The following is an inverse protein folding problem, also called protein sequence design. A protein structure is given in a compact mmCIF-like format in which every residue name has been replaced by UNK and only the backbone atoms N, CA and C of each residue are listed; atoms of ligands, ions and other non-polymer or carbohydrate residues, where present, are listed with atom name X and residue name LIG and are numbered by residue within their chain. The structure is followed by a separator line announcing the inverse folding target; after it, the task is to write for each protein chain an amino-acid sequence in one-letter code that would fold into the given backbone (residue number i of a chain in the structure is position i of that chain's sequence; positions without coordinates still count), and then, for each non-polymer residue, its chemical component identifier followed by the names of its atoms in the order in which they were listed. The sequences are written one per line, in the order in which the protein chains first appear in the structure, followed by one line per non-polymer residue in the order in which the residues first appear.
data_IF_621781031264
#
_entry.id   IF_621781031264
#
_cell.length_a   1.000
_cell.length_b   1.000
_cell.length_c   1.000
_cell.angle_alpha   90.00
_cell.angle_beta   90.00
_cell.angle_gamma   90.00
#
_symmetry.space_group_name_H-M   'P 1'
#
loop_
_entity.id
_entity.type
_entity.pdbx_description
1 polymer ?
#
# COMPACT_ATOMS: atom_id res chain seq x y z
N UNK A 1 -23.83 -3.61 -16.81
CA UNK A 1 -23.96 -4.40 -15.66
C UNK A 1 -24.41 -3.82 -14.57
N UNK A 2 -24.79 -4.51 -13.90
CA UNK A 2 -25.57 -4.37 -12.46
C UNK A 2 -24.83 -4.92 -11.57
N UNK A 3 -24.05 -5.81 -11.58
CA UNK A 3 -23.14 -6.54 -11.06
C UNK A 3 -21.13 -6.37 -11.01
N UNK A 4 -20.24 -5.90 -10.35
CA UNK A 4 -19.08 -6.06 -10.87
C UNK A 4 -18.34 -7.42 -11.26
N UNK A 5 -18.93 -8.51 -10.46
CA UNK A 5 -18.70 -9.94 -10.40
C UNK A 5 -19.20 -10.58 -12.62
N UNK A 6 -20.09 -9.78 -12.71
CA UNK A 6 -20.05 -9.80 -14.01
C UNK A 6 -19.66 -9.34 -15.66
N UNK A 7 -18.92 -8.44 -14.83
CA UNK A 7 -17.13 -7.59 -15.79
C UNK A 7 -16.60 -9.21 -16.26
N UNK A 8 -15.91 -9.38 -17.87
CA UNK A 8 -15.01 -10.01 -18.31
C UNK A 8 -13.99 -9.72 -18.11
N UNK A 9 -13.29 -11.24 -17.26
CA UNK A 9 -12.23 -10.79 -16.72
C UNK A 9 -11.56 -10.38 -15.59
N UNK A 10 -12.38 -9.96 -14.84
CA UNK A 10 -12.70 -9.44 -13.27
C UNK A 10 -12.03 -10.37 -12.41
N UNK A 11 -12.54 -11.87 -12.94
CA UNK A 11 -12.19 -12.50 -11.71
C UNK A 11 -10.95 -13.18 -11.93
N UNK A 12 -10.57 -13.52 -12.87
CA UNK A 12 -8.71 -13.79 -13.19
C UNK A 12 -8.51 -12.74 -13.00
N UNK A 13 -8.52 -11.41 -12.69
CA UNK A 13 -7.57 -10.40 -12.16
C UNK A 13 -7.25 -10.55 -10.76
N UNK A 14 -8.75 -10.60 -10.38
CA UNK A 14 -8.56 -10.73 -8.87
C UNK A 14 -7.97 -12.18 -8.29
N UNK A 15 -8.07 -13.10 -9.03
CA UNK A 15 -7.54 -14.05 -8.65
C UNK A 15 -5.55 -14.14 -8.24
N UNK A 16 -4.88 -13.42 -9.76
CA UNK A 16 -4.13 -12.85 -10.19
C UNK A 16 -3.56 -12.47 -8.66
N UNK A 17 -4.27 -10.90 -8.12
CA UNK A 17 -4.19 -10.17 -7.59
C UNK A 17 -3.57 -10.86 -5.46
N UNK A 18 -5.09 -11.88 -5.49
CA UNK A 18 -4.38 -12.12 -4.31
C UNK A 18 -3.02 -13.48 -4.67
N UNK A 19 -3.06 -14.23 -5.25
CA UNK A 19 -1.90 -14.90 -5.54
C UNK A 19 -0.62 -13.98 -5.17
N UNK A 20 -0.35 -12.96 -6.61
CA UNK A 20 0.61 -11.88 -6.17
C UNK A 20 1.00 -11.81 -4.82
N UNK A 21 0.14 -10.83 -4.45
CA UNK A 21 0.22 -10.28 -2.86
C UNK A 21 0.01 -10.98 -2.13
N UNK A 22 -0.35 -12.38 -2.33
CA UNK A 22 0.37 -13.53 -1.34
C UNK A 22 1.09 -14.17 -1.34
N UNK A 23 2.00 -14.14 -2.54
CA UNK A 23 3.45 -14.58 -2.55
C UNK A 23 3.87 -13.51 -2.45
N UNK A 24 4.06 -12.06 -2.45
CA UNK A 24 4.81 -11.56 -2.27
C UNK A 24 4.79 -11.09 -0.29
N UNK A 25 3.71 -10.93 -0.21
CA UNK A 25 3.47 -11.06 1.88
C UNK A 25 3.91 -12.07 2.33
N UNK A 26 3.89 -13.46 1.74
CA UNK A 26 4.50 -14.53 2.87
C UNK A 26 6.13 -14.21 2.94
N UNK A 27 6.79 -13.44 1.98
CA UNK A 27 7.99 -13.85 2.15
C UNK A 27 8.94 -12.12 2.63
N UNK A 28 7.72 -11.71 2.86
CA UNK A 28 7.78 -10.39 3.35
C UNK A 28 8.70 -9.95 5.11
N UNK A 29 8.26 -10.96 5.52
CA UNK A 29 8.99 -11.34 7.07
C UNK A 29 9.40 -12.22 6.68
N UNK A 30 9.45 -13.19 6.30
CA UNK A 30 10.52 -14.52 5.67
C UNK A 30 11.72 -14.15 5.30
N UNK A 31 12.05 -13.86 4.72
CA UNK A 31 13.66 -13.22 4.08
C UNK A 31 14.04 -12.28 4.79
N UNK A 32 13.72 -11.62 5.20
CA UNK A 32 14.98 -10.46 6.15
C UNK A 32 15.13 -11.55 7.36
N UNK A 33 14.43 -12.55 7.92
CA UNK A 33 14.38 -13.42 9.18
C UNK A 33 15.18 -14.67 9.03
N UNK A 34 15.44 -14.67 7.76
CA UNK A 34 16.31 -16.22 7.08
C UNK A 34 18.00 -15.30 7.08
N UNK A 35 17.60 -14.33 6.11
CA UNK A 35 19.05 -13.43 6.39
C UNK A 35 19.36 -13.99 7.78
N UNK A 36 19.32 -12.80 9.23
CA UNK A 36 19.27 -13.12 10.46
C UNK A 36 19.43 -14.33 11.29
N UNK A 37 18.98 -15.56 10.42
CA UNK A 37 19.08 -17.11 10.90
C UNK A 37 20.30 -17.58 10.46
N UNK A 38 20.70 -17.20 9.30
CA UNK A 38 21.66 -17.40 8.33
C UNK A 38 23.09 -16.79 8.87
N UNK A 39 22.95 -15.80 9.71
CA UNK A 39 24.20 -15.50 10.31
C UNK A 39 24.22 -13.87 9.33
N UNK A 40 23.54 -13.23 9.01
CA UNK A 40 23.69 -12.15 8.08
C UNK A 40 23.15 -10.64 9.24
N UNK A 41 23.83 -9.65 8.66
CA UNK A 41 23.48 -8.80 9.66
C UNK A 41 21.91 -8.01 9.53
N UNK A 42 21.77 -7.09 10.63
CA UNK A 42 20.61 -6.89 10.00
C UNK A 42 20.29 -5.66 9.30
N UNK A 43 21.43 -5.30 8.99
CA UNK A 43 21.71 -4.34 8.05
C UNK A 43 20.98 -5.33 6.32
N UNK A 44 21.73 -6.38 6.53
CA UNK A 44 21.30 -7.10 5.20
C UNK A 44 20.26 -7.27 4.88
N UNK A 45 19.26 -7.57 6.21
CA UNK A 45 17.81 -7.97 6.22
C UNK A 45 17.31 -6.87 5.80
N UNK A 46 17.39 -5.54 6.31
CA UNK A 46 16.68 -4.51 5.77
C UNK A 46 17.26 -4.22 4.73
N UNK A 47 17.94 -4.50 3.67
CA UNK A 47 18.30 -4.20 2.40
C UNK A 47 17.49 -5.38 1.67
N UNK A 48 17.06 -6.24 2.39
CA UNK A 48 16.37 -7.50 0.88
C UNK A 48 14.81 -6.53 1.26
N UNK A 49 14.52 -6.59 1.65
CA UNK A 49 12.82 -5.64 0.95
C UNK A 49 13.48 -3.68 0.46
N UNK A 50 14.39 -3.29 0.69
CA UNK A 50 14.95 -2.11 0.54
C UNK A 50 15.26 -2.41 -0.67
N UNK A 51 15.91 -3.40 -1.04
CA UNK A 51 16.15 -3.18 -2.82
C UNK A 51 15.38 -3.68 -3.19
N UNK A 52 14.27 -4.64 -2.70
CA UNK A 52 12.61 -5.18 -3.30
C UNK A 52 12.11 -3.49 -3.86
N UNK A 53 11.52 -2.85 -2.95
CA UNK A 53 10.84 -1.70 -2.86
C UNK A 53 12.17 -0.40 -3.44
N UNK A 54 13.00 -0.66 -3.74
CA UNK A 54 13.60 0.41 -5.07
C UNK A 54 13.36 -0.02 -6.40
N UNK A 55 13.19 -1.11 -6.65
CA UNK A 55 13.41 -2.15 -7.88
C UNK A 55 11.65 -1.65 -8.29
N UNK A 56 10.90 -2.09 -7.20
CA UNK A 56 9.23 -2.18 -7.67
C UNK A 56 9.35 -0.37 -7.66
N UNK A 57 9.74 0.60 -7.14
CA UNK A 57 9.75 2.20 -7.06
C UNK A 57 9.74 2.51 -8.36
N UNK A 58 11.38 2.15 -9.09
CA UNK A 58 11.36 2.35 -9.99
C UNK A 58 10.52 1.74 -11.40
N UNK A 59 10.39 0.72 -11.46
CA UNK A 59 9.58 -0.20 -12.50
C UNK A 59 7.83 0.80 -12.79
N UNK A 60 7.56 0.92 -11.63
CA UNK A 60 6.16 1.74 -11.38
C UNK A 60 6.06 3.15 -12.33
N UNK A 61 7.38 3.83 -12.20
CA UNK A 61 7.04 4.89 -13.10
C UNK A 61 7.71 4.62 -14.52
N UNK A 62 8.21 3.51 -14.98
CA UNK A 62 8.17 3.02 -16.37
C UNK A 62 6.99 2.00 -16.96
N UNK A 63 6.21 1.35 -15.83
CA UNK A 63 4.78 0.68 -15.62
C UNK A 63 3.87 1.59 -17.25
N UNK A 64 3.58 2.62 -16.90
CA UNK A 64 2.73 3.48 -17.70
C UNK A 64 2.84 2.88 -19.60
N UNK A 65 4.31 3.15 -19.66
CA UNK A 65 4.83 3.11 -20.94
C UNK A 65 4.73 1.50 -21.15
N UNK A 66 5.46 0.89 -19.95
CA UNK A 66 5.24 -0.18 -20.57
C UNK A 66 3.51 -0.86 -21.27
N UNK A 67 2.72 -0.50 -20.51
CA UNK A 67 1.48 -0.93 -20.82
C UNK A 67 0.58 -0.32 -21.89
N UNK A 68 1.43 0.83 -22.44
CA UNK A 68 0.93 1.25 -24.10
C UNK A 68 1.65 0.77 -24.81
N UNK A 69 2.95 -0.12 -24.72
CA UNK A 69 3.70 -0.78 -25.58
C UNK A 69 3.24 -2.30 -25.59
N UNK A 70 2.95 -2.41 -24.81
CA UNK A 70 2.95 -4.12 -25.23
C UNK A 70 1.83 -5.26 -24.39
N UNK A 71 0.91 -3.97 -23.76
CA UNK A 71 -0.44 -4.47 -23.58
C UNK A 71 -0.76 -4.90 -21.76
N UNK A 72 -1.84 -4.76 -21.66
CA UNK A 72 -2.00 -5.55 -20.11
C UNK A 72 -1.61 -6.73 -19.84
N UNK A 73 -1.77 -7.70 -20.62
CA UNK A 73 -1.61 -9.24 -20.56
C UNK A 73 -0.31 -9.49 -20.47
N UNK A 74 0.69 -8.56 -21.15
CA UNK A 74 1.84 -9.07 -21.37
C UNK A 74 2.29 -9.05 -20.59
N UNK A 75 2.60 -7.30 -19.53
CA UNK A 75 2.75 -6.72 -18.67
C UNK A 75 2.34 -7.65 -16.94
N UNK A 76 1.07 -8.27 -16.60
CA UNK A 76 0.77 -8.61 -16.15
C UNK A 76 1.45 -10.19 -16.00
N UNK A 77 1.60 -11.30 -16.74
CA UNK A 77 1.86 -12.13 -17.14
C UNK A 77 3.87 -12.52 -16.52
N UNK A 78 4.34 -11.13 -17.29
CA UNK A 78 5.87 -11.07 -17.18
C UNK A 78 5.83 -10.52 -16.09
N UNK A 79 5.18 -9.76 -15.26
CA UNK A 79 5.47 -9.32 -13.90
C UNK A 79 5.01 -10.68 -12.82
N UNK A 80 3.67 -10.95 -13.42
CA UNK A 80 3.55 -12.50 -12.02
C UNK A 80 5.06 -13.43 -12.13
N UNK A 81 5.62 -13.85 -13.32
CA UNK A 81 6.41 -14.38 -13.51
C UNK A 81 7.79 -13.76 -12.77
N UNK A 82 8.01 -12.55 -12.65
CA UNK A 82 9.04 -12.15 -12.41
C UNK A 82 8.93 -12.27 -10.70
N UNK A 83 7.73 -11.72 -10.52
CA UNK A 83 7.69 -11.96 -9.09
C UNK A 83 7.53 -13.29 -8.15
N UNK A 84 7.07 -14.03 -8.93
CA UNK A 84 6.82 -15.69 -8.63
C UNK A 84 8.40 -16.45 -8.55
N UNK A 85 8.34 -16.53 -9.88
CA UNK A 85 9.73 -17.73 -10.31
C UNK A 85 10.76 -17.57 -9.68
N UNK A 86 11.27 -16.48 -9.54
CA UNK A 86 12.52 -15.88 -8.67
C UNK A 86 13.03 -15.99 -7.52
N UNK A 87 11.47 -16.29 -6.55
CA UNK A 87 11.89 -16.44 -5.14
C UNK A 87 12.22 -18.32 -4.93
N UNK A 88 12.41 -18.99 -5.91
CA UNK A 88 13.35 -20.06 -5.97
C UNK A 88 15.01 -20.09 -5.95
N UNK A 89 14.90 -19.03 -6.50
CA UNK A 89 17.00 -18.56 -6.11
C UNK A 89 17.46 -17.80 -4.73
N UNK A 90 15.92 -18.06 -3.74
CA UNK A 90 16.43 -18.14 -2.12
C UNK A 90 17.21 -19.20 -2.09
N UNK A 91 17.30 -20.08 -3.12
CA UNK A 91 17.67 -21.71 -2.35
C UNK A 91 19.15 -21.63 -2.74
N UNK A 92 19.91 -20.46 -3.38
CA UNK A 92 20.82 -20.31 -3.10
C UNK A 92 21.26 -20.15 -2.25
N UNK A 93 21.04 -19.42 -1.19
CA UNK A 93 21.50 -19.15 -0.12
C UNK A 93 21.36 -17.54 0.71
N UNK A 94 21.46 -17.03 1.95
CA UNK A 94 21.34 -15.91 1.91
C UNK A 94 22.47 -14.69 2.08
N UNK A 95 23.35 -15.39 1.23
CA UNK A 95 24.22 -14.20 0.71
C UNK A 95 24.27 -13.05 0.03
N UNK A 96 24.67 -11.94 0.29
CA UNK A 96 24.37 -10.80 -0.09
C UNK A 96 23.97 -10.83 -1.72
N UNK A 97 24.83 -10.72 -2.44
CA UNK A 97 24.79 -11.10 -3.55
C UNK A 97 23.68 -11.72 -3.90
N UNK A 98 23.36 -12.72 -3.81
CA UNK A 98 22.10 -13.75 -3.86
C UNK A 98 20.73 -13.40 -3.46
N UNK A 99 20.89 -12.75 -2.12
CA UNK A 99 19.31 -12.28 -1.76
C UNK A 99 19.19 -11.03 -2.12
N UNK A 100 20.35 -10.19 -2.67
CA UNK A 100 19.39 -8.73 -3.43
C UNK A 100 19.35 -8.83 -4.71
N UNK A 101 19.98 -9.57 -5.58
CA UNK A 101 19.56 -9.70 -6.87
C UNK A 101 18.08 -10.40 -6.75
N UNK A 102 17.96 -11.30 -5.93
CA UNK A 102 16.45 -12.16 -6.21
C UNK A 102 15.47 -10.92 -5.71
N UNK A 103 15.54 -10.42 -4.78
CA UNK A 103 14.57 -9.07 -4.75
C UNK A 103 14.78 -8.33 -5.49
N UNK A 104 15.89 -7.84 -5.98
CA UNK A 104 16.03 -7.25 -7.12
C UNK A 104 14.92 -6.96 -7.93
N UNK A 105 15.00 -8.48 -8.64
CA UNK A 105 14.38 -9.14 -9.71
C UNK A 105 12.49 -8.78 -9.42
N UNK A 106 12.09 -9.94 -8.22
CA UNK A 106 11.01 -9.38 -7.66
C UNK A 106 10.52 -8.61 -7.90
N UNK A 107 11.25 -7.68 -6.82
CA UNK A 107 10.51 -6.35 -7.16
C UNK A 107 10.08 -5.25 -8.41
N UNK A 108 11.05 -5.96 -9.54
CA UNK A 108 10.55 -5.28 -10.51
C UNK A 108 9.31 -5.77 -11.08
N UNK A 109 9.59 -7.11 -10.72
CA UNK A 109 8.09 -7.63 -11.56
C UNK A 109 6.57 -7.23 -10.24
N UNK A 110 6.88 -6.92 -8.87
CA UNK A 110 5.82 -6.28 -7.69
C UNK A 110 5.64 -4.60 -8.72
N UNK A 111 6.54 -4.10 -9.00
CA UNK A 111 6.06 -2.66 -9.33
C UNK A 111 5.58 -2.52 -10.54
N UNK A 112 5.80 -3.30 -11.93
CA UNK A 112 5.07 -3.64 -12.99
C UNK A 112 3.24 -4.02 -12.51
N UNK A 113 3.17 -5.41 -11.65
CA UNK A 113 2.19 -5.72 -11.27
C UNK A 113 1.27 -4.75 -10.54
N UNK A 114 1.14 -3.97 -9.43
CA UNK A 114 0.57 -3.18 -8.96
C UNK A 114 -0.02 -2.12 -9.85
N UNK A 115 0.86 -1.57 -10.76
CA UNK A 115 0.40 -0.64 -11.70
C UNK A 115 -0.73 -1.18 -12.64
N UNK A 116 -0.47 -2.19 -13.02
CA UNK A 116 -1.23 -3.09 -14.59
C UNK A 116 -2.81 -3.53 -13.55
N UNK A 117 -2.70 -3.83 -12.62
CA UNK A 117 -3.66 -4.37 -11.52
C UNK A 117 -4.65 -3.08 -11.53
N UNK A 118 -4.36 -1.99 -11.00
CA UNK A 118 -5.35 -1.09 -11.05
C UNK A 118 -5.74 -0.36 -12.20
N UNK A 119 -5.04 -0.18 -13.13
CA UNK A 119 -5.20 -0.18 -14.19
C UNK A 119 -6.09 -1.00 -14.89
N UNK A 120 -6.47 -2.33 -15.28
CA UNK A 120 -6.86 -3.02 -15.88
C UNK A 120 -8.18 -2.88 -15.35
N UNK A 121 -8.37 -2.99 -13.93
CA UNK A 121 -9.72 -3.03 -13.27
C UNK A 121 -10.30 -1.37 -13.42
N UNK A 122 -9.94 -0.54 -14.09
CA UNK A 122 -10.22 0.62 -14.36
C UNK A 122 -11.22 0.36 -15.80
N UNK A 123 -10.15 -0.42 -16.19
CA UNK A 123 -10.61 -0.69 -18.18
C UNK A 123 -12.10 -1.66 -17.85
N UNK A 124 -11.76 -2.48 -17.13
CA UNK A 124 -12.53 -3.75 -17.39
C UNK A 124 -14.35 -3.54 -16.82
N UNK A 125 -14.32 -2.46 -15.81
CA UNK A 125 -15.47 -2.36 -14.72
C UNK A 125 -16.11 -0.23 -15.47
N UNK A 126 -17.45 -0.57 -15.71
CA UNK A 126 -17.82 0.78 -16.05
C UNK A 126 -17.50 1.55 -15.09
N UNK A 127 -17.49 3.19 -15.44
CA UNK A 127 -17.31 4.22 -14.19
C UNK A 127 -18.20 4.36 -13.39
N UNK A 128 -19.32 3.86 -13.06
CA UNK A 128 -20.16 3.80 -12.13
C UNK A 128 -20.04 2.88 -11.27
N UNK A 129 -19.33 1.44 -11.38
CA UNK A 129 -19.17 0.55 -10.88
C UNK A 129 -17.97 0.63 -10.30
N UNK A 130 -16.79 1.53 -10.91
CA UNK A 130 -15.44 1.88 -10.63
C UNK A 130 -14.70 1.80 -8.75
N UNK A 131 -15.69 2.15 -7.89
CA UNK A 131 -15.74 2.58 -6.72
C UNK A 131 -16.03 1.33 -6.36
N UNK A 132 -16.55 0.41 -5.94
CA UNK A 132 -16.77 -1.13 -6.10
C UNK A 132 -15.58 -1.71 -5.99
N UNK A 133 -14.93 -1.33 -7.65
CA UNK A 133 -14.09 -2.34 -7.80
C UNK A 133 -13.06 -1.99 -7.32
N UNK A 134 -12.91 -1.04 -7.52
CA UNK A 134 -11.49 -0.21 -6.53
C UNK A 134 -11.33 -0.82 -4.83
N UNK A 135 -13.12 -0.83 -4.28
CA UNK A 135 -13.26 -1.51 -2.73
C UNK A 135 -12.64 -2.68 -2.55
N UNK A 136 -13.15 -3.52 -3.87
CA UNK A 136 -12.99 -5.07 -3.88
C UNK A 136 -11.87 -5.49 -3.79
N UNK A 137 -10.64 -4.49 -4.85
CA UNK A 137 -9.37 -4.59 -4.99
C UNK A 137 -8.74 -4.61 -3.56
N UNK A 138 -9.00 -3.19 -2.97
CA UNK A 138 -8.55 -3.52 -1.45
C UNK A 138 -8.74 -4.58 -0.05
N UNK A 139 -10.07 -4.91 -0.50
CA UNK A 139 -10.22 -6.32 0.32
C UNK A 139 -9.22 -7.34 -0.46
N UNK A 140 -9.50 -7.80 -1.72
CA UNK A 140 -8.53 -9.10 -1.83
C UNK A 140 -6.75 -8.92 -1.34
N UNK A 141 -6.49 -7.62 -1.42
CA UNK A 141 -5.25 -7.34 -1.07
C UNK A 141 -4.75 -7.31 0.36
N UNK A 142 -6.08 -6.86 0.97
CA UNK A 142 -5.62 -7.24 2.60
C UNK A 142 -5.96 -8.32 2.86
N UNK A 143 -6.91 -9.00 2.29
CA UNK A 143 -6.84 -10.35 2.77
C UNK A 143 -5.71 -10.98 2.46
N UNK A 144 -5.36 -11.12 1.38
CA UNK A 144 -4.07 -11.55 0.86
C UNK A 144 -3.05 -11.73 2.28
N UNK A 145 -2.46 -10.22 2.48
CA UNK A 145 -1.94 -9.44 3.39
C UNK A 145 -2.17 -10.39 5.06
N UNK A 146 -3.15 -10.29 5.33
CA UNK A 146 -3.88 -10.49 6.75
C UNK A 146 -3.65 -12.23 6.29
N UNK A 147 -3.42 -13.14 5.84
CA UNK A 147 -3.36 -14.59 5.43
C UNK A 147 -1.59 -14.91 5.19
N UNK A 148 -1.14 -14.09 4.71
CA UNK A 148 -0.05 -14.57 4.17
C UNK A 148 1.33 -13.96 4.84
N UNK A 149 1.27 -13.01 5.31
CA UNK A 149 1.98 -12.66 6.68
C UNK A 149 2.34 -13.63 7.81
N UNK A 150 1.02 -13.95 8.57
CA UNK A 150 1.32 -14.99 9.52
C UNK A 150 1.85 -16.58 9.00
N UNK A 151 1.32 -16.23 7.95
CA UNK A 151 1.37 -17.97 7.29
C UNK A 151 3.06 -17.90 7.21
N UNK A 152 3.73 -17.63 6.53
CA UNK A 152 4.83 -17.38 6.10
C UNK A 152 5.66 -17.73 7.04
N UNK A 153 5.87 -17.04 8.32
CA UNK A 153 6.55 -17.63 9.36
C UNK A 153 6.16 -18.83 10.12
N UNK A 154 4.59 -19.14 10.54
CA UNK A 154 3.96 -20.78 11.09
C UNK A 154 4.67 -21.89 10.19
N UNK A 155 4.63 -21.38 8.53
CA UNK A 155 5.62 -22.44 7.40
C UNK A 155 7.10 -22.39 7.62
N UNK A 156 7.56 -21.57 7.97
CA UNK A 156 8.82 -21.66 8.07
C UNK A 156 9.50 -22.93 9.21
N UNK A 157 8.46 -22.21 10.36
CA UNK A 157 8.26 -23.05 11.99
C UNK A 157 8.22 -24.46 11.68
N UNK A 158 7.49 -25.19 10.50
CA UNK A 158 6.95 -26.32 10.54
C UNK A 158 7.79 -27.21 9.13
N UNK A 159 8.16 -26.54 8.21
CA UNK A 159 8.46 -27.13 7.18
C UNK A 159 9.91 -26.25 6.53
N UNK A 160 10.31 -24.91 7.25
CA UNK A 160 11.58 -24.79 6.62
C UNK A 160 11.63 -23.64 5.95
N UNK A 161 12.79 -22.75 5.97
CA UNK A 161 12.64 -21.66 4.64
C UNK A 161 12.44 -22.29 3.25
N UNK A 162 13.17 -23.06 3.03
CA UNK A 162 13.43 -23.68 1.44
C UNK A 162 11.97 -24.22 0.93
N UNK A 163 11.10 -24.82 1.37
CA UNK A 163 9.66 -25.22 1.07
C UNK A 163 8.76 -23.53 1.04
N UNK A 164 9.06 -22.90 1.93
CA UNK A 164 8.21 -21.54 2.25
C UNK A 164 8.42 -20.86 0.36
N UNK A 165 10.31 -20.58 0.28
CA UNK A 165 10.39 -20.35 -0.95
C UNK A 165 9.95 -20.84 -2.33
N UNK A 166 9.63 -22.25 -2.63
CA UNK A 166 9.08 -23.00 -3.02
C UNK A 166 7.15 -22.70 -3.34
N UNK A 167 6.79 -22.70 -1.97
CA UNK A 167 5.88 -22.36 -1.94
C UNK A 167 4.98 -20.91 -2.38
N UNK A 168 5.80 -20.00 -2.10
CA UNK A 168 5.68 -18.26 -2.44
C UNK A 168 6.26 -18.27 -4.18
N UNK A 169 7.15 -18.95 -4.69
CA UNK A 169 7.13 -19.15 -5.75
C UNK A 169 5.75 -19.58 -6.53
N UNK A 170 5.51 -21.00 -6.22
CA UNK A 170 4.10 -21.89 -6.73
C UNK A 170 2.96 -21.31 -6.69
N UNK A 171 2.99 -20.09 -5.83
CA UNK A 171 1.79 -18.61 -5.90
C UNK A 171 1.99 -18.22 -6.41
N UNK A 172 2.99 -17.47 -7.32
CA UNK A 172 3.57 -16.63 -7.81
C UNK A 172 3.43 -16.94 -9.59
N UNK A 173 3.46 -18.23 -9.47
CA UNK A 173 3.35 -18.59 -10.77
C UNK A 173 1.37 -18.95 -10.98
N UNK A 174 1.01 -19.27 -10.18
CA UNK A 174 -0.43 -19.43 -10.41
C UNK A 174 -1.05 -18.08 -10.50
N UNK A 175 -0.43 -17.09 -9.77
CA UNK A 175 -0.84 -15.55 -10.67
C UNK A 175 -0.70 -15.53 -11.63
N UNK A 176 0.39 -16.05 -12.82
CA UNK A 176 0.74 -15.89 -14.26
C UNK A 176 -0.26 -17.07 -14.69
N UNK A 177 -0.56 -17.97 -14.28
CA UNK A 177 -1.54 -18.92 -14.86
C UNK A 177 -2.84 -18.20 -14.87
N UNK A 178 -3.44 -17.28 -13.73
CA UNK A 178 -4.83 -16.48 -13.40
C UNK A 178 -4.09 -15.36 -14.79
N UNK A 179 -3.47 -14.93 -15.00
CA UNK A 179 -3.04 -13.29 -15.93
C UNK A 179 -3.55 -14.29 -17.56
N UNK A 180 -3.66 -15.65 -18.05
CA UNK A 180 -4.29 -15.98 -19.12
C UNK A 180 -5.20 -15.86 -19.37
N UNK A 181 -6.23 -16.19 -18.46
CA UNK A 181 -7.93 -15.93 -18.36
C UNK A 181 -8.01 -14.86 -18.51
N UNK A 182 -7.34 -13.49 -18.64
CA UNK A 182 -7.90 -11.56 -18.71
C UNK A 182 -7.57 -12.06 -20.19
N UNK A 183 -9.13 -11.40 -20.90
CA UNK A 183 -9.26 -11.17 -22.26
C UNK A 183 -8.65 -9.73 -22.43
N UNK A 184 -7.88 -10.16 -23.99
CA UNK A 184 -7.74 -9.16 -24.53
C UNK A 184 -7.92 -7.82 -24.71
N UNK A 185 -7.31 -6.82 -23.81
CA UNK A 185 -7.82 -5.60 -23.78
C UNK A 185 -6.91 -4.40 -24.63
N UNK A 186 -7.30 -3.72 -25.28
CA UNK A 186 -6.91 -2.96 -26.01
C UNK A 186 -5.89 -1.91 -25.20
N UNK A 187 -4.14 -1.10 -26.01
CA UNK A 187 -3.48 -0.64 -24.57
C UNK A 187 -4.07 0.88 -24.69
N UNK A 188 -3.99 1.30 -23.50
CA UNK A 188 -4.79 2.61 -22.82
C UNK A 188 -4.09 3.60 -23.88
N UNK A 189 -5.00 4.48 -25.09
CA UNK A 189 -5.20 5.49 -25.57
C UNK A 189 -4.86 6.45 -24.77
N UNK A 190 -3.79 7.57 -24.63
CA UNK A 190 -3.83 8.80 -24.29
C UNK A 190 -5.15 9.69 -24.43
N UNK A 191 -5.74 10.01 -23.78
CA UNK A 191 -7.31 10.59 -23.77
C UNK A 191 -6.82 11.81 -23.81
N UNK A 192 -6.15 12.79 -24.93
CA UNK A 192 -5.95 14.16 -24.90
C UNK A 192 -7.02 14.96 -23.94
N UNK A 193 -6.64 14.98 -23.04
CA UNK A 193 -8.25 16.00 -21.76
C UNK A 193 -7.74 17.46 -22.24
N UNK A 194 -8.25 17.49 -22.96
CA UNK A 194 -8.32 19.62 -23.52
C UNK A 194 -8.07 20.03 -22.11
N UNK A 195 -6.90 21.16 -21.71
CA UNK A 195 -6.49 22.10 -20.62
C UNK A 195 -7.50 22.00 -19.40
N UNK A 196 -7.22 21.18 -18.35
CA UNK A 196 -7.29 21.76 -16.69
C UNK A 196 -5.76 22.55 -16.81
N UNK A 197 -5.93 23.42 -16.27
CA UNK A 197 -5.13 24.76 -16.23
C UNK A 197 -4.43 24.96 -14.78
N UNK A 198 -3.51 23.76 -14.20
CA UNK A 198 -3.01 23.77 -13.10
C UNK A 198 -2.62 24.77 -12.57
N UNK A 199 -2.64 26.11 -11.93
CA UNK A 199 -1.79 27.06 -11.90
C UNK A 199 -0.65 27.06 -10.40
N UNK A 200 -0.92 25.58 -9.52
CA UNK A 200 -0.33 25.55 -8.69
C UNK A 200 0.27 24.06 -9.01
N UNK A 201 1.77 24.31 -9.14
CA UNK A 201 2.43 22.70 -9.62
C UNK A 201 2.13 21.50 -8.55
N UNK A 202 1.75 20.54 -9.03
CA UNK A 202 1.31 19.24 -8.86
C UNK A 202 1.97 18.21 -7.41
N UNK A 203 2.69 19.26 -7.68
CA UNK A 203 3.58 18.30 -6.36
C UNK A 203 3.51 18.83 -4.65
N UNK A 204 3.56 20.37 -5.16
CA UNK A 204 2.79 21.25 -4.12
C UNK A 204 1.47 20.65 -3.30
N UNK A 205 0.62 20.09 -3.80
CA UNK A 205 -0.83 20.06 -3.83
C UNK A 205 -0.86 18.13 -3.09
N UNK A 206 0.17 17.32 -3.50
CA UNK A 206 0.35 16.07 -3.24
C UNK A 206 1.51 15.87 -2.11
N UNK A 207 2.29 16.39 -1.79
CA UNK A 207 3.67 16.86 -0.90
C UNK A 207 3.32 16.17 0.55
N UNK A 208 1.73 16.35 1.02
CA UNK A 208 2.10 16.67 2.26
C UNK A 208 1.34 15.32 2.91
N UNK A 209 0.28 14.78 1.93
CA UNK A 209 -0.31 13.74 1.95
C UNK A 209 0.85 12.27 1.42
N UNK A 210 1.74 12.44 0.69
CA UNK A 210 2.64 11.38 0.00
C UNK A 210 3.45 11.37 1.60
N UNK A 211 4.17 12.49 2.31
CA UNK A 211 5.19 12.00 3.35
C UNK A 211 4.43 11.84 4.32
N UNK A 212 2.72 12.37 4.71
CA UNK A 212 2.15 11.82 5.96
C UNK A 212 2.03 10.08 5.71
N UNK A 213 1.83 9.63 4.52
CA UNK A 213 1.59 8.13 4.82
C UNK A 213 3.25 7.69 4.67
N UNK A 214 4.25 7.98 3.80
CA UNK A 214 5.34 7.74 3.87
C UNK A 214 6.19 7.50 5.51
N UNK A 215 5.67 8.80 6.11
CA UNK A 215 6.51 8.17 7.30
C UNK A 215 5.68 7.31 8.05
N UNK A 216 4.88 7.27 7.94
CA UNK A 216 3.72 5.92 8.47
C UNK A 216 4.57 4.63 7.94
N UNK A 217 4.99 4.39 6.71
CA UNK A 217 5.14 3.64 5.97
C UNK A 217 6.47 2.99 5.86
N UNK A 218 7.52 3.56 6.37
CA UNK A 218 8.57 3.85 6.88
C UNK A 218 8.57 2.54 8.27
N UNK A 219 7.45 3.11 9.50
CA UNK A 219 7.14 1.94 10.36
C UNK A 219 6.96 0.61 9.76
N UNK A 220 5.89 0.32 8.90
CA UNK A 220 5.78 -0.73 8.23
C UNK A 220 7.10 -1.44 8.26
N UNK A 221 7.79 -0.97 7.05
CA UNK A 221 9.15 -1.53 6.73
C UNK A 221 9.85 -1.92 7.91
N UNK A 222 10.23 -1.42 9.10
CA UNK A 222 10.54 -1.83 10.34
C UNK A 222 9.84 -3.23 10.88
N UNK A 223 8.96 -2.92 11.07
CA UNK A 223 7.80 -3.96 11.90
C UNK A 223 8.04 -5.05 11.15
N UNK A 224 7.69 -5.27 9.64
CA UNK A 224 7.29 -6.26 8.85
C UNK A 224 8.92 -6.97 8.43
N UNK A 225 9.53 -6.32 8.57
CA UNK A 225 11.18 -6.79 8.46
C UNK A 225 11.77 -7.79 10.03
N UNK A 226 11.26 -6.43 11.02
CA UNK A 226 12.28 -7.03 12.57
C UNK A 226 10.96 -7.36 13.76
N UNK A 227 9.84 -7.40 13.62
CA UNK A 227 8.98 -7.71 14.51
C UNK A 227 8.95 -9.42 15.16
N UNK A 228 8.79 -10.14 13.87
CA UNK A 228 9.11 -11.81 14.49
C UNK A 228 10.51 -11.62 14.97
N UNK A 229 11.48 -11.27 14.73
CA UNK A 229 12.74 -11.21 15.14
C UNK A 229 12.82 -10.55 16.67
N UNK A 230 12.28 -9.35 16.50
CA UNK A 230 12.31 -8.91 18.07
C UNK A 230 11.43 -9.86 19.03
N UNK A 231 10.47 -10.35 18.90
CA UNK A 231 9.85 -11.63 19.81
C UNK A 231 10.42 -12.45 20.13
N UNK A 232 11.31 -12.87 19.83
CA UNK A 232 12.22 -13.75 20.36
C UNK A 232 12.89 -13.31 21.55
N UNK A 233 13.51 -12.29 21.35
CA UNK A 233 14.32 -11.92 22.66
C UNK A 233 13.04 -12.04 23.97
N UNK A 234 11.55 -11.95 23.92
CA UNK A 234 10.56 -12.10 24.84
C UNK A 234 10.17 -13.44 24.88
N UNK A 235 9.87 -14.14 23.93
CA UNK A 235 9.61 -15.81 23.40
C UNK A 235 10.71 -16.36 22.67
N UNK A 236 11.87 -17.53 22.92
CA UNK A 236 12.98 -17.76 22.11
C UNK A 236 12.45 -18.73 21.28
N UNK A 237 11.13 -19.38 21.61
CA UNK A 237 10.91 -20.46 21.22
C UNK A 237 9.70 -20.48 20.24
N UNK A 238 8.86 -19.40 20.44
CA UNK A 238 7.12 -19.40 19.47
C UNK A 238 7.59 -17.86 18.97
N UNK A 239 8.26 -16.70 19.67
CA UNK A 239 8.05 -15.44 19.58
C UNK A 239 8.15 -14.70 17.94
N UNK A 240 9.06 -15.95 16.71
CA UNK A 240 8.97 -15.38 15.76
C UNK A 240 7.65 -16.02 14.75
N UNK A 241 6.95 -16.96 14.91
CA UNK A 241 6.26 -17.21 14.67
C UNK A 241 4.59 -16.25 15.41
N UNK A 242 4.58 -15.90 16.64
CA UNK A 242 3.86 -15.25 17.19
C UNK A 242 4.09 -13.54 16.66
N UNK A 243 5.03 -13.31 16.00
CA UNK A 243 5.55 -11.65 15.19
C UNK A 243 4.40 -12.18 14.01
N UNK A 244 4.53 -13.26 13.45
CA UNK A 244 3.92 -13.60 12.19
C UNK A 244 2.74 -13.19 12.42
N UNK A 245 2.24 -14.04 13.33
CA UNK A 245 0.78 -13.82 13.94
C UNK A 245 -0.23 -12.10 14.13
N UNK A 246 1.09 -11.64 14.40
CA UNK A 246 1.02 -10.02 14.99
C UNK A 246 0.80 -9.12 13.92
N UNK A 247 1.56 -9.27 12.73
CA UNK A 247 1.69 -8.67 11.46
C UNK A 247 -0.05 -9.41 10.71
N UNK A 248 -0.13 -9.89 10.61
CA UNK A 248 -1.60 -10.69 10.26
C UNK A 248 -2.53 -9.68 10.97
N UNK A 249 -2.61 -9.86 12.65
CA UNK A 249 -3.39 -8.45 12.97
C UNK A 249 -3.44 -7.48 12.96
N UNK A 250 -2.13 -6.97 13.01
CA UNK A 250 -1.88 -5.66 12.16
C UNK A 250 -2.69 -5.64 10.66
N UNK A 251 -2.83 -6.08 9.98
CA UNK A 251 -3.30 -6.32 8.41
C UNK A 251 -4.66 -5.97 8.63
N UNK A 252 -5.65 -7.05 9.37
CA UNK A 252 -6.77 -6.96 10.10
C UNK A 252 -7.55 -5.79 10.40
N UNK A 253 -6.85 -5.34 11.29
CA UNK A 253 -6.74 -3.83 12.12
C UNK A 253 -7.06 -2.56 10.77
N UNK A 254 -5.77 -2.48 10.55
CA UNK A 254 -5.89 -1.65 8.90
C UNK A 254 -7.19 -1.83 7.79
N UNK A 255 -7.13 -3.32 7.86
CA UNK A 255 -8.37 -3.41 6.86
C UNK A 255 -9.79 -2.77 7.03
N UNK A 256 -10.03 -2.69 8.49
CA UNK A 256 -11.28 -1.97 9.00
C UNK A 256 -10.92 -1.08 9.06
N UNK A 257 -10.26 -0.28 10.03
CA UNK A 257 -9.97 1.26 9.63
C UNK A 257 -9.59 2.19 8.43
N UNK A 258 -9.63 1.20 7.09
CA UNK A 258 -9.70 2.22 6.07
C UNK A 258 -10.96 2.22 5.45
N UNK A 259 -12.05 1.00 5.94
CA UNK A 259 -13.33 0.82 5.57
C UNK A 259 -14.13 1.98 6.42
N UNK A 260 -13.71 2.12 7.83
CA UNK A 260 -14.06 3.04 8.70
C UNK A 260 -13.92 4.52 8.34
N UNK A 261 -12.45 4.86 7.94
CA UNK A 261 -11.97 6.20 7.61
C UNK A 261 -12.94 6.72 6.04
N UNK A 262 -13.19 5.80 5.37
CA UNK A 262 -13.72 6.06 4.29
C UNK A 262 -15.10 6.15 4.25
N UNK A 263 -16.09 5.49 4.95
CA UNK A 263 -16.92 6.15 5.77
C UNK A 263 -17.39 7.60 6.17
N UNK A 264 -16.28 7.89 7.61
CA UNK A 264 -16.23 9.41 7.89
C UNK A 264 -16.43 10.11 6.72
N UNK A 265 -15.06 9.87 5.66
CA UNK A 265 -15.31 10.87 4.81
C UNK A 265 -16.37 10.94 4.17
N UNK A 266 -17.24 9.61 3.38
CA UNK A 266 -18.44 10.24 3.14
C UNK A 266 -19.52 11.06 3.79
N UNK A 267 -19.79 10.75 5.30
CA UNK A 267 -20.30 11.52 5.97
C UNK A 267 -19.77 13.33 6.18
N UNK A 268 -18.61 13.47 6.18
CA UNK A 268 -18.18 14.51 6.75
C UNK A 268 -17.24 14.93 5.28
N UNK A 269 -17.54 14.82 3.88
CA UNK A 269 -17.10 15.61 2.81
C UNK A 269 -15.88 16.23 2.82
N UNK A 270 -15.01 16.17 3.93
CA UNK A 270 -13.70 16.92 3.77
C UNK A 270 -12.54 15.51 4.27
N UNK A 271 -11.50 15.75 3.23
CA UNK A 271 -10.67 14.25 3.57
C UNK A 271 -9.41 14.94 4.59
N UNK A 272 -8.92 14.61 4.92
CA UNK A 272 -8.07 14.61 5.94
C UNK A 272 -8.35 14.65 7.19
N UNK A 273 -9.78 14.61 7.58
CA UNK A 273 -10.20 14.95 8.75
C UNK A 273 -10.05 14.36 10.09
N UNK A 274 -9.63 13.00 9.73
CA UNK A 274 -9.17 11.82 10.57
C UNK A 274 -7.38 11.36 10.55
N UNK A 275 -7.05 12.23 9.81
CA UNK A 275 -5.34 11.79 9.49
C UNK A 275 -4.34 11.97 11.25
N UNK A 276 -4.98 12.81 11.19
CA UNK A 276 -4.49 13.60 12.41
C UNK A 276 -4.52 12.86 13.46
N UNK A 277 -5.82 12.05 13.86
CA UNK A 277 -5.90 11.24 15.20
C UNK A 277 -5.22 9.98 14.81
N UNK A 278 -5.47 9.04 13.72
CA UNK A 278 -4.81 7.68 13.16
C UNK A 278 -3.08 8.02 13.22
N UNK A 279 -2.75 9.26 12.78
CA UNK A 279 -1.32 9.07 12.91
C UNK A 279 -0.81 8.94 14.60
N UNK A 280 -1.21 9.87 15.40
CA UNK A 280 -1.27 9.61 16.72
C UNK A 280 -1.68 8.26 17.63
N UNK A 281 -2.32 7.48 16.56
CA UNK A 281 -2.75 6.44 17.11
C UNK A 281 -2.00 5.06 16.42
N UNK A 282 -1.14 5.03 15.19
CA UNK A 282 -0.51 4.90 14.77
C UNK A 282 1.32 4.74 15.05
N UNK A 283 1.61 6.11 16.05
CA UNK A 283 2.76 6.49 16.37
C UNK A 283 2.58 5.54 18.02
N UNK A 284 1.41 5.81 18.60
CA UNK A 284 1.10 5.04 20.04
C UNK A 284 1.42 3.68 19.81
N UNK A 285 1.34 2.85 18.25
CA UNK A 285 0.89 1.59 18.26
C UNK A 285 2.52 0.99 18.39
N UNK A 286 3.05 2.09 17.84
CA UNK A 286 4.92 1.60 17.71
C UNK A 286 5.53 2.08 18.92
N UNK A 287 5.43 3.34 19.66
CA UNK A 287 5.71 3.10 20.84
C UNK A 287 5.57 2.28 22.08
N UNK A 288 4.29 1.78 21.97
CA UNK A 288 3.96 0.60 22.91
C UNK A 288 4.67 -0.98 22.50
N UNK A 289 4.76 -1.18 21.37
CA UNK A 289 6.07 -1.99 20.95
C UNK A 289 7.39 -1.53 21.81
N UNK A 290 7.65 -1.05 20.64
CA UNK A 290 9.05 -0.23 21.98
C UNK A 290 9.00 -0.24 23.48
N UNK A 291 7.93 -0.22 24.49
CA UNK A 291 8.04 -0.07 25.96
C UNK A 291 7.67 -2.03 26.07
N UNK A 292 7.15 -2.33 25.38
CA UNK A 292 6.54 -3.80 25.45
C UNK A 292 8.28 -4.82 25.50
N UNK A 293 8.85 -4.20 24.69
CA UNK A 293 10.55 -4.80 24.21
C UNK A 293 11.71 -3.97 25.77
N UNK A 294 11.19 -3.12 25.83
CA UNK A 294 12.27 -2.82 27.19
C UNK A 294 11.53 -3.07 28.60
N UNK A 295 10.41 -3.37 28.59
CA UNK A 295 10.12 -3.95 29.88
C UNK A 295 9.93 -5.16 30.08
N UNK A 296 10.55 -6.00 29.34
CA UNK A 296 10.32 -7.34 29.12
C UNK A 296 8.97 -7.79 29.49
N UNK A 297 7.71 -7.16 29.26
CA UNK A 297 6.35 -7.62 28.90
C UNK A 297 6.06 -8.86 28.38
N UNK A 298 5.12 -9.60 28.60
CA UNK A 298 4.27 -10.55 28.43
C UNK A 298 4.27 -10.54 26.79
N UNK A 299 4.44 -11.51 25.96
CA UNK A 299 4.27 -11.05 24.60
C UNK A 299 2.93 -10.84 23.88
N UNK A 300 2.02 -11.43 24.55
CA UNK A 300 0.65 -11.13 24.36
C UNK A 300 0.22 -9.97 23.61
N UNK A 301 0.91 -8.65 25.08
CA UNK A 301 0.66 -6.96 24.50
C UNK A 301 1.07 -6.47 23.25
N UNK A 302 1.85 -7.33 22.75
CA UNK A 302 2.05 -7.19 21.19
C UNK A 302 1.27 -7.12 20.60
N UNK A 303 0.05 -7.56 20.80
CA UNK A 303 -1.24 -7.49 20.42
C UNK A 303 -1.92 -6.54 20.17
N UNK A 304 -1.88 -5.76 21.27
CA UNK A 304 -2.43 -4.37 21.75
C UNK A 304 -1.67 -3.48 20.52
N UNK A 305 -0.35 -3.49 20.69
CA UNK A 305 0.46 -2.58 19.56
C UNK A 305 0.15 -2.71 18.13
N UNK A 306 0.14 -4.24 17.66
CA UNK A 306 -0.05 -4.46 16.38
C UNK A 306 -1.37 -4.14 15.92
N UNK A 307 -2.50 -4.34 16.70
CA UNK A 307 -3.78 -3.58 16.16
C UNK A 307 -3.76 -2.09 16.64
N UNK A 308 -3.22 -1.29 17.70
CA UNK A 308 -2.95 0.28 17.15
C UNK A 308 -2.51 0.76 16.06
N UNK A 309 -1.22 0.30 15.82
CA UNK A 309 -0.81 0.25 14.51
C UNK A 309 -1.79 0.30 13.66
N UNK A 310 -1.77 -0.68 13.22
CA UNK A 310 -3.04 -1.49 12.23
C UNK A 310 -3.97 -0.60 11.58
N UNK A 311 -4.40 0.08 13.14
CA UNK A 311 -5.51 0.78 12.85
C UNK A 311 -5.64 2.27 12.60
N UNK A 312 -4.14 2.47 13.11
CA UNK A 312 -4.21 4.03 12.64
C UNK A 312 -3.41 3.96 10.77
N UNK A 313 -2.42 3.04 10.66
CA UNK A 313 -1.84 2.92 9.73
C UNK A 313 -2.85 2.84 8.11
N UNK A 314 -4.00 1.69 7.97
CA UNK A 314 -5.03 1.55 7.63
C UNK A 314 -5.77 2.77 7.27
N UNK A 315 -6.07 3.57 8.36
CA UNK A 315 -6.91 4.70 8.22
C UNK A 315 -5.89 5.64 7.24
N UNK A 316 -4.90 5.90 7.82
CA UNK A 316 -3.76 7.09 7.23
C UNK A 316 -3.48 7.02 5.58
N UNK A 317 -3.90 5.48 5.23
CA UNK A 317 -3.64 5.24 3.46
C UNK A 317 -5.00 5.62 2.80
N UNK A 318 -5.84 5.71 3.62
CA UNK A 318 -7.04 5.95 3.33
C UNK A 318 -7.30 7.19 2.81
N UNK A 319 -6.72 8.21 4.09
CA UNK A 319 -6.81 9.35 3.84
C UNK A 319 -5.88 9.92 3.24
N UNK A 320 -4.93 9.51 3.15
CA UNK A 320 -3.66 10.19 2.12
C UNK A 320 -4.21 10.08 0.53
N UNK A 321 -4.70 8.75 0.05
CA UNK A 321 -5.26 8.49 -1.43
C UNK A 321 -6.40 9.88 -1.75
N UNK A 322 -6.96 9.96 -0.68
CA UNK A 322 -8.66 10.53 -0.65
C UNK A 322 -8.10 11.95 -0.59
N UNK A 323 -7.20 12.86 0.09
CA UNK A 323 -6.54 13.96 -0.26
C UNK A 323 -5.58 14.20 -1.18
N UNK A 324 -5.34 13.43 -2.18
CA UNK A 324 -4.45 13.45 -3.30
C UNK A 324 -5.69 13.59 -4.51
N UNK A 325 -6.41 12.51 -4.48
CA UNK A 325 -7.29 12.92 -5.19
C UNK A 325 -8.70 13.79 -5.39
N UNK A 326 -8.84 14.43 -4.40
CA UNK A 326 -9.62 15.86 -3.74
C UNK A 326 -8.57 17.08 -4.37
N UNK A 327 -7.34 17.08 -4.10
CA UNK A 327 -6.31 18.18 -4.11
C UNK A 327 -6.00 18.28 -6.05
N UNK A 328 -6.06 17.21 -7.01
CA UNK A 328 -6.10 16.70 -8.14
C UNK A 328 -7.13 16.59 -9.09
N UNK A 329 -6.92 17.44 -10.38
CA UNK A 329 -8.28 17.27 -10.96
C UNK A 329 -8.34 15.84 -11.41
N UNK A 330 -9.43 15.37 -11.54
CA UNK A 330 -9.80 13.99 -12.49
C UNK A 330 -9.27 13.38 -13.74
N UNK A 331 -8.58 14.30 -14.09
CA UNK A 331 -7.63 13.74 -15.40
C UNK A 331 -6.17 13.24 -14.67
N UNK A 332 -6.22 13.33 -13.76
CA UNK A 332 -4.75 13.33 -13.05
C UNK A 332 -4.93 11.82 -11.69
N UNK A 333 -5.98 11.48 -11.70
CA UNK A 333 -6.42 10.36 -10.86
C UNK A 333 -5.11 9.37 -10.53
N UNK A 334 -4.91 8.85 -12.05
CA UNK A 334 -4.04 8.08 -12.02
C UNK A 334 -2.34 8.15 -11.67
N UNK A 335 -1.73 9.69 -12.03
CA UNK A 335 -0.71 10.22 -10.98
C UNK A 335 -0.86 10.41 -9.61
N UNK A 336 -2.00 10.68 -9.28
CA UNK A 336 -2.29 10.01 -7.70
C UNK A 336 -2.39 9.17 -6.91
N UNK A 337 -2.69 8.04 -7.99
CA UNK A 337 -2.76 6.89 -7.50
C UNK A 337 -0.73 6.28 -7.24
N UNK A 338 -0.34 6.72 -8.78
CA UNK A 338 0.92 6.65 -8.56
C UNK A 338 2.06 7.08 -8.01
N UNK A 339 1.74 8.40 -6.97
CA UNK A 339 2.23 9.16 -6.18
C UNK A 339 2.31 8.57 -4.70
N UNK A 340 0.97 8.07 -4.36
CA UNK A 340 0.39 7.06 -3.48
C UNK A 340 1.51 5.86 -3.22
N UNK A 341 1.14 4.61 -4.83
CA UNK A 341 2.32 3.80 -4.69
C UNK A 341 4.03 4.09 -3.83
N UNK A 342 4.25 5.18 -4.49
CA UNK A 342 5.51 5.74 -4.62
C UNK A 342 6.23 5.71 -3.05
N UNK A 343 5.10 6.69 -2.21
CA UNK A 343 5.19 6.85 -1.17
C UNK A 343 5.03 5.76 -0.27
N UNK A 344 3.92 4.92 -0.63
CA UNK A 344 3.98 3.56 0.46
C UNK A 344 4.94 2.84 0.46
N UNK A 345 5.53 2.38 -0.73
CA UNK A 345 6.80 1.43 -1.29
C UNK A 345 7.77 1.79 -0.83
N UNK A 346 8.13 2.80 -1.44
CA UNK A 346 9.06 3.95 -0.67
C UNK A 346 9.40 4.49 0.59
N UNK A 347 8.38 4.56 1.39
CA UNK A 347 8.39 4.55 2.33
C UNK A 347 9.30 2.93 3.06
N UNK A 348 7.90 1.96 2.88
CA UNK A 348 8.70 0.89 3.46
C UNK A 348 9.64 -0.05 3.44
N UNK A 349 10.49 0.71 2.14
CA UNK A 349 12.09 0.29 1.33
C UNK A 349 12.98 1.07 2.19
N UNK A 350 12.62 2.12 2.47
CA UNK A 350 13.30 3.01 3.09
C UNK A 350 13.83 2.82 4.58
N UNK A 351 12.24 2.51 5.01
CA UNK A 351 12.46 2.41 6.24
C UNK A 351 12.65 0.48 7.07
N UNK A 352 12.97 -0.26 6.03
CA UNK A 352 13.34 -1.65 6.40
C UNK A 352 14.84 -0.99 6.41
N UNK A 353 15.34 -0.36 5.34
CA UNK A 353 16.94 -0.66 5.06
C UNK A 353 17.21 0.55 6.34
N UNK A 354 16.58 1.81 6.57
CA UNK A 354 17.19 2.56 7.74
C UNK A 354 17.23 1.83 8.80
N UNK A 355 16.22 1.60 9.42
CA UNK A 355 15.59 0.35 10.76
C UNK A 355 16.80 -0.91 10.59
N UNK A 356 17.08 -1.23 9.52
CA UNK A 356 18.02 -2.02 9.77
C UNK A 356 19.54 -1.92 9.71
N UNK A 357 19.87 -0.47 9.25
CA UNK A 357 21.13 0.15 9.62
C UNK A 357 21.27 0.42 10.70
N UNK A 358 20.24 0.71 11.50
CA UNK A 358 20.26 1.20 12.68
C UNK A 358 20.44 0.29 13.56
N UNK A 359 19.81 -1.38 13.76
CA UNK A 359 20.10 -2.18 14.63
C UNK A 359 21.43 -2.70 14.78
N UNK A 360 22.17 -1.94 14.17
CA UNK A 360 23.67 -2.16 13.96
C UNK A 360 24.42 -1.30 15.28
N UNK A 361 23.56 -0.78 15.47
CA UNK A 361 24.12 0.34 16.82
C UNK A 361 23.16 0.68 18.26
N UNK A 362 21.64 0.11 17.92
CA UNK A 362 20.55 -0.01 19.20
C UNK A 362 20.30 -1.18 19.10
N UNK A 363 19.37 -1.62 19.90
CA UNK A 363 18.18 -2.60 20.48
C UNK A 363 17.28 -2.45 19.62
N UNK A 364 16.26 -3.52 19.42
CA UNK A 364 15.05 -3.29 19.02
C UNK A 364 14.06 -2.70 19.46
N UNK A 365 14.08 -2.30 20.84
CA UNK A 365 12.99 -1.35 22.05
C UNK A 365 13.60 -0.16 21.45
N UNK A 366 14.80 0.61 21.21
CA UNK A 366 14.86 1.93 21.20
C UNK A 366 14.81 2.15 19.49
N UNK A 367 14.79 1.39 18.54
CA UNK A 367 14.43 1.27 17.10
C UNK A 367 12.96 1.57 17.22
N UNK A 368 12.48 1.06 17.58
CA UNK A 368 10.97 1.42 17.83
C UNK A 368 10.50 2.50 18.56
N UNK A 369 11.08 2.95 19.10
CA UNK A 369 11.04 3.79 19.63
C UNK A 369 11.34 5.19 18.79
N UNK A 370 12.64 5.24 18.54
CA UNK A 370 12.72 6.09 16.92
C UNK A 370 11.80 5.93 16.00
N UNK A 371 11.37 4.80 15.37
CA UNK A 371 10.28 4.77 14.57
C UNK A 371 9.22 5.13 14.77
N UNK A 372 8.56 4.86 16.12
CA UNK A 372 7.11 6.19 16.70
C UNK A 372 8.04 7.68 16.60
N UNK A 373 8.62 7.62 17.00
CA UNK A 373 9.21 9.66 16.51
C UNK A 373 9.55 9.66 15.14
N UNK A 374 9.53 9.19 14.08
CA UNK A 374 9.22 9.26 12.64
C UNK A 374 7.85 9.46 12.19
N UNK A 375 6.95 9.08 12.72
CA UNK A 375 5.70 8.83 12.44
C UNK A 375 5.07 10.41 13.37
N UNK A 376 5.69 11.00 14.42
CA UNK A 376 5.31 12.09 15.32
C UNK A 376 6.18 13.15 14.25
N UNK A 377 6.94 12.93 13.56
CA UNK A 377 7.67 14.14 12.66
C UNK A 377 6.83 14.01 11.29
N UNK A 378 6.15 13.01 11.03
CA UNK A 378 4.76 13.16 10.08
C UNK A 378 3.78 13.83 10.48
N UNK A 379 3.41 13.71 11.57
CA UNK A 379 2.37 14.21 12.52
C UNK A 379 2.68 15.83 12.56
N UNK A 380 3.86 16.23 12.65
CA UNK A 380 4.00 17.58 12.93
C UNK A 380 3.63 18.10 11.58
N UNK A 381 4.52 17.51 10.42
CA UNK A 381 4.15 18.07 9.02
C UNK A 381 2.69 18.23 8.81
N UNK A 382 2.01 17.32 9.09
CA UNK A 382 0.74 17.39 8.74
C UNK A 382 -0.26 18.51 9.58
N UNK A 383 0.24 18.97 10.48
CA UNK A 383 -0.56 19.78 11.91
C UNK A 383 0.07 21.23 10.60
N UNK A 384 1.61 21.48 10.38
CA UNK A 384 1.95 22.74 9.53
C UNK A 384 1.14 22.91 8.37
N UNK A 385 0.83 21.82 7.41
CA UNK A 385 -0.15 22.33 6.11
C UNK A 385 -1.36 22.33 6.56
N UNK A 386 -1.76 21.51 7.86
CA UNK A 386 -3.23 22.03 8.23
C UNK A 386 -3.38 23.60 8.46
N UNK A 387 -2.56 24.48 9.48
CA UNK A 387 -2.43 25.31 9.90
C UNK A 387 -2.13 26.63 8.60
N UNK A 388 -1.31 26.23 7.79
CA UNK A 388 -0.87 26.91 7.08
C UNK A 388 -1.69 26.77 5.29
N UNK A 389 -2.39 26.04 5.03
CA UNK A 389 -2.82 25.29 4.16
C UNK A 389 -4.60 26.22 3.96
N UNK A 390 -4.98 26.58 4.97
CA UNK A 390 -5.96 26.83 5.25
C UNK A 390 -6.50 27.59 3.84
N UNK A 391 -5.62 28.55 3.23
CA UNK A 391 -5.45 29.46 2.20
C UNK A 391 -5.18 28.81 0.63
N UNK A 392 -4.54 27.47 0.84
CA UNK A 392 -4.48 26.80 -0.24
C UNK A 392 -5.52 25.50 -0.90
N UNK A 393 -6.22 25.45 -0.30
CA UNK A 393 -7.38 24.79 -0.93
C UNK A 393 -8.13 25.48 -2.31
N UNK A 394 -6.99 25.44 -3.16
CA UNK A 394 -7.60 26.22 -4.57
C UNK A 394 -9.30 25.56 -4.73
N UNK A 395 -9.98 26.58 -5.18
CA UNK A 395 -11.37 26.64 -5.41
C UNK A 395 -11.75 25.84 -6.94
N UNK A 396 -10.74 25.35 -7.64
CA UNK A 396 -10.62 25.00 -9.06
C UNK A 396 -11.14 23.42 -8.83
N UNK A 397 -11.22 22.75 -7.77
CA UNK A 397 -10.98 21.38 -7.53
C UNK A 397 -11.89 20.67 -6.75
N UNK A 398 -12.50 21.68 -5.45
CA UNK A 398 -13.47 21.48 -4.79
C UNK A 398 -14.13 20.17 -5.40
N UNK A 399 -14.16 18.41 -5.01
CA UNK A 399 -15.05 17.97 -5.40
C UNK A 399 -16.63 18.18 -4.61
N UNK A 400 -16.50 18.61 -3.44
CA UNK A 400 -17.71 18.74 -2.77
C UNK A 400 -18.36 20.40 -3.42
N UNK A 401 -17.67 21.09 -3.86
CA UNK A 401 -18.18 22.08 -4.66
C UNK A 401 -18.56 21.65 -5.93
N UNK A 402 -18.22 21.17 -6.61
CA UNK A 402 -18.64 19.95 -7.53
C UNK A 402 -19.52 18.88 -7.63
N UNK A 403 -19.65 18.09 -6.67
CA UNK A 403 -21.08 17.46 -5.82
C UNK A 403 -22.36 18.95 -5.75
N UNK A 404 -22.43 19.70 -4.77
CA UNK A 404 -22.83 20.86 -4.69
C UNK A 404 -24.10 20.79 -6.31
N UNK A 405 -22.84 21.35 -6.54
CA UNK A 405 -23.62 22.06 -7.95
C UNK A 405 -24.16 21.11 -8.86
N UNK A 406 -24.18 19.72 -8.76
CA UNK A 406 -25.14 18.93 -9.22
C UNK A 406 -25.87 18.38 -8.65
N UNK A 407 -26.24 18.44 -7.40
CA UNK A 407 -27.42 18.26 -6.39
C UNK A 407 -27.84 19.78 -6.23
N UNK A 408 -27.05 20.65 -6.75
CA UNK A 408 -28.49 22.02 -6.93
C UNK A 408 -29.80 21.79 -7.70
N UNK A 409 -30.81 21.65 -7.22
CA UNK A 409 -31.77 21.40 -8.44
C UNK A 409 -31.89 22.26 -9.51
N UNK A 410 -31.64 22.69 -10.70
CA UNK A 410 -31.61 23.47 -11.84
C UNK A 410 -33.01 24.05 -11.71
N UNK A 411 -33.20 25.09 -11.07
CA UNK A 411 -33.90 25.98 -11.04
C UNK A 411 -34.50 25.93 -12.04
N UNK A 412 -35.52 25.52 -12.36
CA UNK A 412 -36.08 25.64 -14.11
C UNK A 412 -36.30 26.95 -14.01
N UNK A 413 -35.85 27.78 -14.55
CA UNK A 413 -36.18 29.33 -14.59
C UNK A 413 -37.71 29.20 -15.50
N UNK A 414 -38.65 29.32 -14.98
CA UNK A 414 -40.02 29.86 -16.10
C UNK A 414 -39.87 31.26 -15.88
N UNK A 415 -39.29 32.12 -16.52
CA UNK A 415 -39.09 33.04 -16.93
C UNK A 415 -40.24 33.58 -17.77
N UNK A 416 -41.12 33.67 -17.40
CA UNK A 416 -41.96 34.84 -17.94
C UNK A 416 -42.65 35.42 -19.64
N UNK A 417 -43.95 34.63 -20.14
CA UNK A 417 -44.29 34.47 -20.96
C UNK A 417 -44.55 36.38 -20.70
N UNK A 418 -44.23 37.19 -21.13
CA UNK A 418 -44.88 38.65 -21.24
C UNK A 418 -45.47 38.28 -22.02
N UNK A 419 -47.18 38.27 -22.14
CA UNK A 419 -47.67 38.81 -22.89
C UNK A 419 -47.76 40.42 -23.20
N UNK A 420 -47.75 40.27 -24.71
CA UNK A 420 -48.06 41.82 -25.15
C UNK A 420 -49.25 41.71 -25.89
N UNK A 421 -50.46 41.69 -25.02
CA UNK A 421 -51.71 42.57 -25.30
C UNK A 421 -51.93 43.75 -26.18
N UNK A 422 -52.55 43.33 -27.02
CA UNK A 422 -52.96 44.10 -28.26
C UNK A 422 -53.44 45.92 -27.91
N UNK A 423 -53.22 46.76 -28.48
CA UNK A 423 -53.96 47.62 -29.17
C UNK A 423 -53.53 48.05 -30.40
#
# INVERSE_FOLDING_TARGET
LTSVWRARGLKPVFLAMICAFGAWALLLPVVPTAVLDAGGSETLAGLTTGVFMLFTVVTQIFTPMLLRKVGYTTVLSVSAFLLGFPAVGYLLGMSAPAVLTVSAIRGVGFGALTVAEAAIVAELVPIRLLGRATGLVGIMIGLAQMIALPAGMALVQRIGYDAVYLIAGGIGLLALVACQGIPPIPPPTEKSSETDHIHVPMWRLVLVPALALMFVTTAYGAITNFLPASMRELDAATGATLGGLMLGLMNFASMLSRYYAGRVMDKVGQPGTVMIRFQIISALGVFVMAGILFLDLPVWWMALAALLYGTGFGAVQNEALTMMFYRLPRSKTSEAAAIWNIAYDGGTGMGSTFYGMLLTTVAFAPMFGIASGVIVLGLVVTLLDRQLGRHRVVEVNNLAARLQSVQAPRRYNRGGKKRSGGQ
#
